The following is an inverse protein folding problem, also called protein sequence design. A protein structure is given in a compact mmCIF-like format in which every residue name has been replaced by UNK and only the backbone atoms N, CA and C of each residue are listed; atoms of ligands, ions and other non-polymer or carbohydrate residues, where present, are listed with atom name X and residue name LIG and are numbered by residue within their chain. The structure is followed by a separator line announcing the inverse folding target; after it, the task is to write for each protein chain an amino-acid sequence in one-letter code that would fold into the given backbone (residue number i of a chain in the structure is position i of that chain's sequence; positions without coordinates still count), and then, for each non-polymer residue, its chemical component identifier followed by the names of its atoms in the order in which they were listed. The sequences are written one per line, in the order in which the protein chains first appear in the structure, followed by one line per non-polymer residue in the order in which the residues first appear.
data_IF_774988010200
#
_entry.id   IF_774988010200
#
_cell.length_a   1.000
_cell.length_b   1.000
_cell.length_c   1.000
_cell.angle_alpha   90.00
_cell.angle_beta   90.00
_cell.angle_gamma   90.00
#
_symmetry.space_group_name_H-M   'P 1'
#
loop_
_entity.id
_entity.type
_entity.pdbx_description
1 polymer ?
#
# COMPACT_ATOMS: atom_id res chain seq x y z
N UNK A 1 2.08 18.61 -14.71
CA UNK A 1 2.30 18.97 -13.36
C UNK A 1 1.88 18.12 -12.26
N UNK A 2 3.33 18.36 -11.99
CA UNK A 2 3.28 16.48 -10.81
C UNK A 2 4.11 17.99 -9.43
N UNK A 3 2.80 18.57 -8.58
CA UNK A 3 2.89 19.27 -7.89
C UNK A 3 2.55 18.49 -6.45
N UNK A 4 3.88 17.75 -6.00
CA UNK A 4 3.16 17.02 -4.72
C UNK A 4 3.88 17.85 -3.94
N UNK A 5 3.59 19.11 -3.08
CA UNK A 5 3.73 18.72 -1.56
C UNK A 5 3.00 19.55 -0.71
N UNK A 6 2.14 18.99 -0.27
CA UNK A 6 1.01 18.91 0.91
C UNK A 6 1.70 18.34 2.18
N UNK A 7 2.15 18.24 3.20
CA UNK A 7 2.47 17.64 4.20
C UNK A 7 1.23 17.25 4.99
N UNK A 8 0.99 15.80 4.64
CA UNK A 8 -0.07 15.24 5.03
C UNK A 8 -0.39 15.96 6.82
N UNK A 9 -1.41 16.65 7.28
CA UNK A 9 -1.95 16.55 8.29
C UNK A 9 -1.66 15.43 9.54
N UNK A 10 -1.59 15.15 10.44
CA UNK A 10 -1.17 14.01 11.23
C UNK A 10 -3.34 13.16 11.33
N UNK A 11 -3.72 13.88 11.19
CA UNK A 11 -5.21 13.40 11.05
C UNK A 11 -5.74 12.45 9.52
N UNK A 12 -4.70 13.57 8.38
CA UNK A 12 -4.95 12.95 7.07
C UNK A 12 -4.17 11.72 7.15
N UNK A 13 -2.99 11.76 7.28
CA UNK A 13 -1.84 10.61 7.52
C UNK A 13 -2.45 9.27 8.32
N UNK A 14 -3.25 9.53 9.02
CA UNK A 14 -4.11 8.39 9.98
C UNK A 14 -5.14 8.19 9.49
N UNK A 15 -6.04 8.63 8.56
CA UNK A 15 -7.05 8.34 7.45
C UNK A 15 -6.58 7.29 6.89
N UNK A 16 -5.73 8.06 5.69
CA UNK A 16 -4.77 6.78 4.66
C UNK A 16 -4.25 5.66 5.05
N UNK A 17 -3.51 5.75 6.49
CA UNK A 17 -3.24 4.49 6.67
C UNK A 17 -4.47 3.57 6.89
N UNK A 18 -5.71 3.97 8.37
CA UNK A 18 -6.47 3.44 8.31
C UNK A 18 -7.33 2.63 6.76
N UNK A 19 -7.14 3.35 6.11
CA UNK A 19 -7.78 3.06 4.96
C UNK A 19 -7.09 1.83 4.05
N UNK A 20 -5.54 2.18 4.41
CA UNK A 20 -4.34 0.85 3.86
C UNK A 20 -4.91 -0.01 4.12
N UNK A 21 -4.85 -0.63 5.47
CA UNK A 21 -4.94 -1.19 6.34
C UNK A 21 -6.55 -2.16 5.98
N UNK A 22 -7.87 -1.50 6.03
CA UNK A 22 -8.92 -1.91 5.30
C UNK A 22 -8.07 -2.67 3.81
N UNK A 23 -8.16 -1.99 2.92
CA UNK A 23 -7.47 -2.74 1.33
C UNK A 23 -6.42 -3.96 1.82
N UNK A 24 -5.68 -3.89 2.39
CA UNK A 24 -4.96 -5.03 2.89
C UNK A 24 -5.69 -6.31 3.50
N UNK A 25 -6.64 -6.22 4.31
CA UNK A 25 -7.17 -6.76 4.77
C UNK A 25 -8.38 -7.66 3.56
N UNK A 26 -9.00 -6.71 2.61
CA UNK A 26 -9.95 -7.20 1.84
C UNK A 26 -9.00 -7.81 0.57
N UNK A 27 -7.84 -7.85 0.25
CA UNK A 27 -6.97 -8.57 -0.64
C UNK A 27 -6.64 -10.03 0.73
N UNK A 28 -6.30 -10.10 1.74
CA UNK A 28 -6.42 -11.01 2.18
C UNK A 28 -7.86 -12.06 2.40
N UNK A 29 -8.74 -11.85 2.29
CA UNK A 29 -9.91 -11.91 2.83
C UNK A 29 -10.76 -12.72 1.48
N UNK A 30 -10.35 -11.94 0.12
CA UNK A 30 -10.54 -12.36 -1.18
C UNK A 30 -10.95 -14.28 -1.48
N UNK A 31 -12.37 -14.37 -1.71
CA UNK A 31 -12.37 -15.36 -1.74
C UNK A 31 -12.19 -16.33 -3.06
N UNK A 32 -11.15 -16.76 -3.38
CA UNK A 32 -10.78 -16.57 -5.05
C UNK A 32 -9.68 -18.57 -4.85
N UNK A 33 -10.68 -19.07 -5.83
CA UNK A 33 -9.66 -20.44 -6.26
C UNK A 33 -7.83 -20.39 -5.82
N UNK A 34 -6.88 -21.11 -5.52
CA UNK A 34 -5.71 -20.81 -5.27
C UNK A 34 -5.43 -21.10 -5.83
N UNK A 35 -4.55 -20.35 -7.14
CA UNK A 35 -3.71 -20.55 -8.04
C UNK A 35 -2.35 -19.54 -7.96
N UNK A 36 -0.99 -20.50 -8.14
CA UNK A 36 0.34 -19.35 -8.79
C UNK A 36 0.06 -18.59 -9.09
N UNK A 37 -0.90 -17.98 -9.92
CA UNK A 37 -1.32 -16.64 -10.45
C UNK A 37 -1.91 -15.54 -9.36
N UNK A 38 -2.73 -16.12 -8.63
CA UNK A 38 -3.39 -15.54 -7.76
C UNK A 38 -2.53 -15.36 -6.48
N UNK A 39 -1.82 -16.22 -5.93
CA UNK A 39 -0.65 -15.93 -5.11
C UNK A 39 0.40 -14.40 -5.49
N UNK A 40 0.78 -14.52 -6.88
CA UNK A 40 2.12 -13.72 -7.42
C UNK A 40 0.94 -12.23 -7.44
N UNK A 41 -0.40 -12.52 -7.90
CA UNK A 41 -1.57 -11.17 -7.78
C UNK A 41 -1.26 -10.59 -6.82
N UNK A 42 -1.25 -11.18 -5.19
CA UNK A 42 -1.40 -10.66 -4.10
C UNK A 42 -0.32 -10.19 -3.79
N UNK A 43 0.97 -10.95 -3.82
CA UNK A 43 2.13 -10.19 -4.04
C UNK A 43 2.19 -8.96 -4.33
N UNK A 44 2.01 -8.95 -5.24
CA UNK A 44 1.95 -6.95 -6.00
C UNK A 44 1.35 -6.14 -5.28
N UNK A 45 0.04 -7.06 -5.04
CA UNK A 45 -1.15 -5.48 -4.51
C UNK A 45 -0.25 -5.49 -2.84
N UNK A 46 -0.31 -6.11 -2.13
CA UNK A 46 0.68 -6.18 -0.81
C UNK A 46 2.44 -4.98 -0.71
N UNK A 47 3.21 -5.47 -1.59
CA UNK A 47 4.55 -4.69 -2.17
C UNK A 47 4.02 -3.32 -2.63
N UNK A 48 2.92 -2.71 -3.50
CA UNK A 48 1.95 -1.47 -3.37
C UNK A 48 1.31 -1.12 -2.12
N UNK A 49 0.93 -1.63 -1.73
CA UNK A 49 0.36 -1.13 -0.63
C UNK A 49 1.14 -0.67 0.39
N UNK A 50 2.58 -1.45 0.43
CA UNK A 50 3.78 -1.49 1.85
C UNK A 50 4.23 -0.10 0.92
N UNK A 51 4.72 0.25 -0.20
CA UNK A 51 5.26 1.45 -1.09
C UNK A 51 4.09 2.23 -0.24
N UNK A 52 3.25 2.49 -0.76
CA UNK A 52 2.10 3.53 -0.27
C UNK A 52 2.16 3.81 1.47
N UNK A 53 2.22 2.92 2.17
CA UNK A 53 2.59 2.98 3.55
C UNK A 53 3.59 3.93 4.10
N UNK A 54 4.82 3.48 2.99
CA UNK A 54 6.24 3.74 3.27
C UNK A 54 6.00 4.92 2.80
N UNK A 55 5.52 5.64 1.82
CA UNK A 55 5.23 7.29 1.48
C UNK A 55 4.45 8.20 2.50
N UNK A 56 3.22 7.83 2.84
CA UNK A 56 2.68 8.29 4.30
C UNK A 56 3.56 8.65 5.20
N UNK A 57 3.78 7.51 5.27
CA UNK A 57 4.55 7.51 6.88
C UNK A 57 6.24 8.50 6.82
N UNK A 58 6.49 9.08 5.79
CA UNK A 58 7.31 9.71 5.12
C UNK A 58 8.76 9.08 5.35
N UNK A 59 8.63 7.63 5.37
CA UNK A 59 9.84 7.28 4.81
C UNK A 59 10.00 6.90 3.76
N UNK A 60 10.94 7.53 2.83
CA UNK A 60 10.64 7.55 1.07
C UNK A 60 11.26 6.24 1.34
N UNK A 61 10.64 5.19 0.54
CA UNK A 61 10.84 3.57 0.23
C UNK A 61 11.79 3.79 -0.60
N UNK A 62 12.86 3.69 -0.13
CA UNK A 62 14.25 3.46 -0.85
C UNK A 62 13.68 2.02 -1.37
N UNK A 63 13.27 1.57 -2.67
CA UNK A 63 13.12 0.55 -3.48
C UNK A 63 14.05 0.27 -3.95
N UNK A 64 15.12 -0.84 -3.20
CA UNK A 64 16.46 -1.75 -3.94
C UNK A 64 16.39 -2.08 -5.43
N UNK A 65 16.89 -1.43 -6.41
CA UNK A 65 16.87 -1.54 -7.64
C UNK A 65 17.31 -2.72 -7.68
N UNK A 66 17.24 -3.92 -8.01
CA UNK A 66 17.56 -5.09 -8.60
C UNK A 66 17.09 -5.92 -9.36
#
# INVERSE_FOLDING_TARGET
MTTMPQTLSSEQQEILLRGLRFVKNAVALEMIDYTPQVEADRRRQYAAIAELEALINGRSAAVPAR
#
